data_IF_338596126684
#
_entry.id   IF_338596126684
#
_cell.length_a   1.000
_cell.length_b   1.000
_cell.length_c   1.000
_cell.angle_alpha   90.00
_cell.angle_beta   90.00
_cell.angle_gamma   90.00
#
_symmetry.space_group_name_H-M   'P 1'
#
loop_
_entity.id
_entity.type
_entity.pdbx_description
1 polymer ?
#
# COMPACT_ATOMS: atom_id res chain seq x y z
N UNK A 1 -3.25 -6.95 -41.31
CA UNK A 1 -4.42 -6.64 -40.48
C UNK A 1 -4.06 -6.05 -39.33
N UNK A 2 -4.51 -4.77 -39.43
CA UNK A 2 -4.47 -3.93 -38.10
C UNK A 2 -5.12 -4.88 -37.23
N UNK A 3 -5.12 -5.19 -35.96
CA UNK A 3 -5.43 -5.68 -34.88
C UNK A 3 -6.96 -4.51 -34.50
N UNK A 4 -8.07 -4.57 -34.35
CA UNK A 4 -9.15 -4.11 -33.67
C UNK A 4 -8.71 -3.28 -32.20
N UNK A 5 -9.06 -2.38 -32.09
CA UNK A 5 -8.67 -1.76 -30.09
C UNK A 5 -9.43 -2.84 -29.63
N UNK A 6 -10.40 -3.08 -30.56
CA UNK A 6 -11.64 -4.01 -29.62
C UNK A 6 -11.47 -5.12 -29.11
N UNK A 7 -10.18 -6.05 -30.09
CA UNK A 7 -9.43 -7.40 -30.18
C UNK A 7 -8.67 -7.18 -28.86
N UNK A 8 -7.68 -6.05 -28.75
CA UNK A 8 -6.39 -5.75 -27.88
C UNK A 8 -7.63 -5.36 -26.43
N UNK A 9 -8.49 -4.77 -26.24
CA UNK A 9 -8.68 -5.12 -25.16
C UNK A 9 -9.80 -6.61 -24.67
N UNK A 10 -9.86 -7.03 -25.15
CA UNK A 10 -10.07 -8.25 -25.33
C UNK A 10 -9.24 -9.41 -24.98
N UNK A 11 -7.77 -9.43 -25.42
CA UNK A 11 -6.63 -10.31 -25.44
C UNK A 11 -6.29 -9.42 -24.10
N UNK A 12 -6.39 -8.16 -23.54
CA UNK A 12 -5.85 -7.91 -21.88
C UNK A 12 -7.17 -8.42 -21.17
N UNK A 13 -8.06 -8.86 -21.57
CA UNK A 13 -8.88 -10.47 -20.43
C UNK A 13 -10.08 -8.97 -20.39
N UNK A 14 -10.80 -7.97 -20.41
CA UNK A 14 -11.45 -6.90 -20.55
C UNK A 14 -12.71 -8.19 -20.97
N UNK A 15 -14.01 -8.16 -20.39
CA UNK A 15 -15.18 -8.47 -21.23
C UNK A 15 -16.05 -8.05 -21.90
N UNK A 16 -16.60 -8.27 -22.90
CA UNK A 16 -17.24 -7.98 -24.91
C UNK A 16 -17.69 -6.77 -24.03
N UNK A 17 -18.65 -6.69 -23.08
CA UNK A 17 -19.58 -5.44 -22.62
C UNK A 17 -18.93 -4.07 -21.84
N UNK A 18 -17.56 -4.75 -21.24
CA UNK A 18 -16.99 -3.43 -21.22
C UNK A 18 -15.91 -3.47 -21.94
N UNK A 19 -15.63 -3.51 -22.60
CA UNK A 19 -14.80 -3.23 -24.15
C UNK A 19 -15.64 -2.41 -25.39
N UNK A 20 -16.83 -2.61 -25.43
CA UNK A 20 -18.33 -2.03 -26.32
C UNK A 20 -18.63 -0.98 -25.43
N UNK A 21 -18.25 -0.92 -24.20
CA UNK A 21 -18.64 0.42 -23.60
C UNK A 21 -17.46 1.41 -23.36
N UNK A 22 -16.61 0.63 -22.92
CA UNK A 22 -15.19 1.92 -23.22
C UNK A 22 -15.11 2.61 -24.52
N UNK A 23 -15.36 1.69 -25.88
CA UNK A 23 -15.15 2.10 -27.30
C UNK A 23 -16.02 3.41 -27.33
N UNK A 24 -17.22 2.88 -26.96
CA UNK A 24 -18.35 3.82 -27.15
C UNK A 24 -18.24 5.19 -26.12
N UNK A 25 -17.79 5.34 -24.95
CA UNK A 25 -17.62 5.82 -24.40
C UNK A 25 -16.74 7.18 -25.02
N UNK A 26 -15.68 6.71 -25.52
CA UNK A 26 -14.45 7.02 -25.93
C UNK A 26 -14.54 7.64 -27.51
N UNK A 27 -15.72 7.53 -28.19
CA UNK A 27 -16.48 7.34 -29.42
C UNK A 27 -14.61 7.21 -30.61
N UNK A 28 -13.98 5.68 -29.86
CA UNK A 28 -13.01 5.15 -30.79
C UNK A 28 -11.88 6.08 -30.48
N UNK A 29 -11.51 7.18 -30.13
CA UNK A 29 -10.31 7.58 -29.85
C UNK A 29 -9.52 7.14 -29.83
N UNK A 30 -8.78 6.10 -29.11
CA UNK A 30 -8.55 4.86 -29.20
C UNK A 30 -7.86 3.60 -28.46
N UNK A 31 -6.85 2.46 -28.49
CA UNK A 31 -6.76 1.94 -26.94
C UNK A 31 -6.24 2.60 -25.80
N UNK A 32 -5.75 3.31 -25.97
CA UNK A 32 -5.17 4.06 -24.01
C UNK A 32 -6.37 4.74 -23.86
N UNK A 33 -7.47 5.88 -24.53
CA UNK A 33 -8.28 6.21 -23.95
C UNK A 33 -9.10 5.36 -23.61
N UNK A 34 -9.87 4.32 -24.44
CA UNK A 34 -10.26 3.03 -24.00
C UNK A 34 -9.51 2.65 -22.01
N UNK A 35 -8.35 2.39 -22.23
CA UNK A 35 -8.26 1.78 -21.12
C UNK A 35 -7.95 2.66 -19.89
N UNK A 36 -8.26 3.74 -19.79
CA UNK A 36 -7.79 4.92 -18.83
C UNK A 36 -9.18 5.34 -18.58
N UNK A 37 -10.23 5.10 -19.72
CA UNK A 37 -12.14 4.87 -19.36
C UNK A 37 -12.41 3.81 -18.50
N UNK A 38 -11.44 2.33 -18.91
CA UNK A 38 -11.70 1.47 -18.37
C UNK A 38 -11.59 1.45 -16.67
N UNK A 39 -10.08 1.95 -16.45
CA UNK A 39 -9.29 2.07 -15.05
C UNK A 39 -10.18 3.03 -13.93
N UNK A 40 -10.83 3.86 -14.97
CA UNK A 40 -11.97 4.64 -13.91
C UNK A 40 -13.21 4.14 -14.01
N UNK A 41 -13.80 3.66 -14.22
CA UNK A 41 -15.08 3.24 -14.03
C UNK A 41 -15.24 1.83 -13.92
N UNK A 42 -14.32 0.75 -14.83
CA UNK A 42 -14.26 -0.97 -14.57
C UNK A 42 -15.05 -1.77 -13.76
N UNK A 43 -15.36 -1.25 -12.29
CA UNK A 43 -16.35 -2.30 -11.50
C UNK A 43 -17.39 -1.27 -11.34
N UNK A 44 -17.77 0.04 -11.03
CA UNK A 44 -18.51 0.87 -10.77
C UNK A 44 -19.34 1.43 -12.07
N UNK A 45 -19.82 0.81 -12.80
CA UNK A 45 -20.42 1.26 -14.31
C UNK A 45 -21.79 2.04 -13.44
N UNK A 46 -21.82 2.92 -13.80
CA UNK A 46 -23.31 3.43 -13.76
C UNK A 46 -24.45 3.33 -14.83
N UNK A 47 -25.34 2.51 -14.58
CA UNK A 47 -26.55 2.31 -15.03
C UNK A 47 -26.77 2.86 -16.15
N UNK A 48 -27.50 2.22 -17.26
CA UNK A 48 -27.51 3.03 -18.52
C UNK A 48 -28.31 4.30 -18.94
N UNK A 49 -28.03 5.26 -19.62
CA UNK A 49 -28.43 6.24 -20.16
C UNK A 49 -28.71 5.51 -21.60
N UNK A 50 -29.85 5.64 -21.88
CA UNK A 50 -29.87 5.14 -23.32
C UNK A 50 -30.06 6.48 -24.09
N UNK A 51 -29.25 6.83 -24.74
CA UNK A 51 -29.06 7.90 -26.16
C UNK A 51 -29.57 7.68 -27.22
N UNK A 52 -30.92 7.43 -27.59
CA UNK A 52 -31.43 7.63 -29.15
C UNK A 52 -30.72 8.30 -29.53
N UNK A 53 -29.37 8.14 -30.27
CA UNK A 53 -29.31 9.01 -31.59
C UNK A 53 -30.17 8.77 -33.19
N UNK A 54 -30.59 9.69 -32.43
CA UNK A 54 -31.45 10.87 -33.49
C UNK A 54 -30.33 11.56 -34.76
N UNK A 55 -29.80 10.61 -35.99
CA UNK A 55 -29.65 11.16 -37.07
C UNK A 55 -30.83 12.11 -37.85
N UNK A 56 -31.13 13.24 -37.55
CA UNK A 56 -32.05 14.15 -38.38
C UNK A 56 -31.29 15.31 -39.30
N UNK A 57 -31.69 14.27 -40.87
CA UNK A 57 -31.57 15.48 -41.92
C UNK A 57 -32.69 15.71 -42.49
N UNK A 58 -33.05 17.47 -42.30
CA UNK A 58 -34.36 18.43 -42.66
C UNK A 58 -34.88 17.36 -43.90
N UNK A 59 -36.31 17.71 -43.48
CA UNK A 59 -37.66 18.49 -44.10
C UNK A 59 -38.57 19.31 -43.36
N UNK A 60 -38.36 20.74 -44.05
CA UNK A 60 -39.96 21.40 -44.00
C UNK A 60 -41.37 20.99 -44.42
N UNK A 61 -41.90 20.69 -43.33
CA UNK A 61 -43.52 20.92 -43.85
C UNK A 61 -43.96 21.97 -42.61
N UNK A 62 -44.07 23.53 -42.88
CA UNK A 62 -44.97 24.07 -41.58
C UNK A 62 -46.21 22.91 -42.66
N UNK A 63 -47.22 23.01 -41.71
CA UNK A 63 -49.23 22.59 -41.79
C UNK A 63 -49.56 23.12 -40.68
N UNK A 64 -50.88 23.97 -40.88
CA UNK A 64 -51.23 24.01 -39.44
C UNK A 64 -52.21 23.08 -38.76
N UNK A 65 -52.25 22.82 -37.81
CA UNK A 65 -52.53 21.92 -36.95
C UNK A 65 -54.22 22.31 -36.23
N UNK A 66 -54.88 21.78 -37.61
CA UNK A 66 -56.21 22.24 -37.56
C UNK A 66 -56.73 21.83 -36.02
N UNK A 67 -57.54 22.87 -35.65
CA UNK A 67 -58.63 22.80 -33.71
C UNK A 67 -59.54 21.43 -34.67
N UNK A 68 -59.85 20.53 -33.83
CA UNK A 68 -61.03 19.93 -33.85
C UNK A 68 -61.67 19.56 -32.37
N UNK A 69 -62.44 20.02 -32.06
CA UNK A 69 -62.82 20.01 -30.64
C UNK A 69 -63.64 18.03 -30.46
N UNK A 70 -63.81 18.02 -29.09
CA UNK A 70 -64.35 16.74 -28.61
C UNK A 70 -63.51 15.47 -28.22
N UNK A 71 -63.13 14.99 -27.21
CA UNK A 71 -64.15 14.56 -26.25
C UNK A 71 -64.13 15.27 -24.46
N UNK A 72 -65.27 15.22 -23.93
CA UNK A 72 -65.17 15.33 -22.59
C UNK A 72 -64.60 14.52 -21.56
N UNK A 73 -63.68 14.55 -20.91
CA UNK A 73 -63.35 13.74 -20.02
C UNK A 73 -61.96 14.37 -18.68
N UNK A 74 -62.44 15.05 -18.09
CA UNK A 74 -61.95 15.66 -16.68
C UNK A 74 -61.42 14.70 -15.52
N UNK A 75 -61.03 13.81 -16.01
CA UNK A 75 -59.79 12.71 -15.07
C UNK A 75 -58.80 13.39 -14.18
N UNK A 76 -59.22 13.73 -13.29
CA UNK A 76 -58.19 13.86 -12.01
C UNK A 76 -58.11 12.96 -10.85
N UNK A 77 -56.76 12.27 -11.13
CA UNK A 77 -56.36 10.78 -10.27
C UNK A 77 -56.00 11.21 -8.78
N UNK A 78 -57.01 10.58 -8.18
CA UNK A 78 -56.50 11.03 -6.44
C UNK A 78 -55.97 9.24 -6.12
N UNK A 79 -54.73 9.30 -5.03
CA UNK A 79 -54.49 8.50 -4.49
C UNK A 79 -54.94 7.91 -2.95
N UNK A 80 -55.54 6.85 -3.05
CA UNK A 80 -56.66 6.67 -2.23
C UNK A 80 -55.49 6.24 -0.95
N UNK A 81 -54.05 6.04 -1.10
CA UNK A 81 -53.77 6.00 -0.12
C UNK A 81 -52.71 7.63 1.11
N UNK A 82 -52.97 8.55 0.31
CA UNK A 82 -52.12 9.78 0.69
C UNK A 82 -53.34 11.50 0.39
N UNK A 83 -54.71 10.78 -0.09
CA UNK A 83 -55.54 12.05 -0.88
C UNK A 83 -55.45 12.79 -1.50
N UNK A 84 -54.04 13.21 -2.29
CA UNK A 84 -53.75 13.82 -3.36
C UNK A 84 -53.83 14.00 -4.21
N UNK A 85 -54.76 15.25 -5.31
CA UNK A 85 -55.13 14.83 -6.79
C UNK A 85 -54.05 15.72 -7.24
N UNK A 86 -53.96 14.46 -8.91
CA UNK A 86 -53.24 14.82 -9.82
C UNK A 86 -54.16 15.26 -10.73
N UNK A 87 -53.42 16.07 -11.91
CA UNK A 87 -53.88 16.53 -12.96
C UNK A 87 -53.50 15.33 -14.24
N UNK A 88 -52.56 14.91 -14.16
CA UNK A 88 -52.18 13.84 -14.92
C UNK A 88 -51.91 12.34 -15.10
N UNK A 89 -51.62 11.60 -15.89
CA UNK A 89 -51.56 10.34 -15.05
C UNK A 89 -49.82 10.68 -14.77
N UNK A 90 -49.32 10.96 -15.89
CA UNK A 90 -47.69 11.22 -15.95
C UNK A 90 -47.19 11.73 -13.96
N UNK A 91 -47.98 12.66 -13.69
CA UNK A 91 -47.74 13.09 -12.03
C UNK A 91 -48.35 12.07 -11.40
N UNK A 92 -49.62 11.44 -11.48
CA UNK A 92 -49.51 10.43 -10.95
C UNK A 92 -48.82 9.40 -10.60
N UNK A 93 -48.08 9.07 -11.54
CA UNK A 93 -46.71 7.93 -11.69
C UNK A 93 -45.83 8.41 -10.83
N UNK A 94 -45.30 9.82 -11.15
CA UNK A 94 -44.18 10.21 -10.49
C UNK A 94 -44.46 10.47 -9.00
N UNK A 95 -45.27 10.34 -8.54
CA UNK A 95 -45.62 10.32 -7.19
C UNK A 95 -45.81 9.04 -6.40
N UNK A 96 -46.04 8.09 -7.42
CA UNK A 96 -45.91 6.37 -7.42
C UNK A 96 -44.63 5.93 -6.91
N UNK A 97 -43.92 6.47 -7.92
CA UNK A 97 -42.12 6.22 -7.57
C UNK A 97 -41.87 6.98 -6.71
N UNK A 98 -41.90 8.29 -6.21
CA UNK A 98 -40.79 9.14 -5.19
C UNK A 98 -41.73 8.52 -3.61
N UNK A 99 -42.90 8.35 -3.66
CA UNK A 99 -43.68 7.96 -2.52
C UNK A 99 -43.90 6.42 -2.09
N UNK A 100 -43.74 5.71 -3.17
CA UNK A 100 -44.36 3.83 -3.38
C UNK A 100 -45.46 4.04 -3.44
N UNK A 101 -46.54 5.05 -3.85
CA UNK A 101 -48.23 4.50 -3.45
C UNK A 101 -48.54 4.38 -4.90
N UNK A 102 -49.40 3.06 -5.38
CA UNK A 102 -50.09 2.65 -5.99
C UNK A 102 -51.07 2.65 -6.34
N UNK A 103 -52.34 2.77 -5.44
CA UNK A 103 -53.80 2.85 -5.62
C UNK A 103 -54.16 4.35 -6.13
N UNK A 104 -54.76 4.37 -7.39
CA UNK A 104 -55.35 5.59 -7.51
C UNK A 104 -56.46 5.68 -8.44
N UNK A 105 -57.43 6.49 -7.42
CA UNK A 105 -59.16 6.43 -8.13
C UNK A 105 -59.27 7.54 -8.73
N UNK A 106 -59.97 7.26 -9.89
CA UNK A 106 -60.30 8.43 -10.91
C UNK A 106 -61.14 9.10 -10.24
N UNK A 107 -60.93 10.55 -9.91
CA UNK A 107 -62.26 11.45 -9.57
C UNK A 107 -62.71 12.95 -10.48
N UNK A 108 -63.82 12.91 -10.29
CA UNK A 108 -64.67 14.11 -11.05
C UNK A 108 -64.44 15.37 -10.75
N UNK A 109 -63.65 15.77 -9.74
CA UNK A 109 -63.43 16.62 -8.93
C UNK A 109 -62.66 17.90 -9.35
N UNK A 110 -63.24 18.21 -10.54
CA UNK A 110 -62.18 19.82 -11.36
C UNK A 110 -61.55 20.46 -10.43
N UNK A 111 -60.09 20.58 -10.01
CA UNK A 111 -59.48 21.12 -9.35
C UNK A 111 -59.27 22.84 -9.71
N UNK A 112 -60.61 23.09 -9.02
CA UNK A 112 -60.08 24.89 -9.33
C UNK A 112 -58.69 25.15 -9.26
N UNK A 113 -59.09 26.05 -10.59
CA UNK A 113 -57.31 26.49 -10.92
C UNK A 113 -57.15 27.54 -9.91
N UNK A 114 -55.90 27.43 -9.19
CA UNK A 114 -55.54 28.56 -8.25
C UNK A 114 -55.53 29.97 -8.82
N UNK A 115 -55.93 30.78 -8.22
CA UNK A 115 -56.14 32.20 -8.43
C UNK A 115 -55.08 32.83 -9.14
N UNK A 116 -55.03 33.66 -10.05
CA UNK A 116 -53.87 34.38 -10.27
C UNK A 116 -52.95 34.56 -9.68
N UNK A 117 -53.49 35.08 -8.58
CA UNK A 117 -52.67 36.11 -7.36
C UNK A 117 -52.06 34.93 -6.46
N UNK A 118 -52.75 34.01 -5.88
CA UNK A 118 -52.39 32.90 -5.13
C UNK A 118 -50.86 31.68 -6.30
N UNK A 119 -50.91 31.99 -7.51
CA UNK A 119 -50.07 31.55 -8.10
C UNK A 119 -48.57 32.14 -8.35
N UNK A 120 -48.50 33.72 -8.08
CA UNK A 120 -47.66 34.68 -8.06
C UNK A 120 -46.71 34.57 -6.90
N UNK A 121 -47.83 34.53 -5.18
CA UNK A 121 -47.23 34.76 -4.36
C UNK A 121 -46.76 33.02 -3.95
N UNK A 122 -47.02 32.43 -4.71
CA UNK A 122 -46.41 30.36 -4.48
C UNK A 122 -45.29 30.52 -5.10
N UNK A 123 -44.99 31.42 -6.41
CA UNK A 123 -43.97 31.60 -7.32
C UNK A 123 -42.47 32.70 -6.71
N UNK A 124 -43.00 33.61 -5.83
CA UNK A 124 -42.46 34.09 -4.94
C UNK A 124 -41.48 33.70 -3.98
N UNK A 125 -42.80 33.02 -2.93
CA UNK A 125 -42.29 32.20 -2.43
C UNK A 125 -41.22 30.52 -2.80
N UNK A 126 -41.68 29.97 -3.59
CA UNK A 126 -40.25 29.18 -4.18
C UNK A 126 -39.08 30.04 -4.62
N UNK A 127 -39.11 31.14 -5.19
CA UNK A 127 -37.66 32.00 -5.52
C UNK A 127 -37.32 32.48 -4.06
N UNK A 128 -37.96 32.78 -3.19
CA UNK A 128 -37.08 33.14 -1.56
C UNK A 128 -36.37 31.78 -1.03
N UNK A 129 -37.02 30.87 -1.60
CA UNK A 129 -36.90 29.48 -1.44
C UNK A 129 -35.42 28.92 -1.69
N UNK A 130 -35.55 29.24 -3.09
CA UNK A 130 -34.40 28.84 -3.92
C UNK A 130 -33.26 29.83 -3.61
N UNK A 131 -33.44 31.19 -3.17
CA UNK A 131 -32.40 32.06 -3.27
C UNK A 131 -31.63 31.87 -2.07
N UNK A 132 -32.40 31.48 -0.45
CA UNK A 132 -31.97 30.92 0.34
C UNK A 132 -30.97 29.63 0.17
N UNK A 133 -31.87 28.99 -0.43
CA UNK A 133 -30.89 27.56 -0.44
C UNK A 133 -29.43 27.93 -1.08
N UNK A 134 -29.57 28.91 -2.48
CA UNK A 134 -28.58 29.57 -3.16
C UNK A 134 -27.20 29.64 -2.35
N UNK A 135 -28.22 30.89 -1.32
CA UNK A 135 -27.13 31.40 0.25
C UNK A 135 -26.53 30.47 0.85
N UNK A 136 -27.55 29.41 1.45
CA UNK A 136 -26.92 28.36 2.05
C UNK A 136 -25.77 28.02 1.80
N UNK A 137 -26.55 27.62 0.29
CA UNK A 137 -24.97 26.40 -0.18
C UNK A 137 -23.05 27.63 -1.19
N UNK A 138 -24.06 28.80 -1.23
CA UNK A 138 -22.67 29.67 -1.27
C UNK A 138 -21.77 29.73 0.23
N UNK A 139 -22.25 29.75 0.91
CA UNK A 139 -21.03 29.83 2.58
C UNK A 139 -20.73 28.51 2.56
N UNK A 140 -21.29 27.25 2.21
CA UNK A 140 -20.79 26.06 2.45
C UNK A 140 -19.37 26.12 1.49
N UNK A 141 -19.96 26.34 0.13
CA UNK A 141 -18.66 26.47 -1.08
C UNK A 141 -17.96 27.44 -0.82
N UNK A 142 -17.76 28.55 -0.09
CA UNK A 142 -16.88 29.13 0.01
C UNK A 142 -16.32 28.96 1.43
N UNK A 143 -16.81 28.15 2.55
CA UNK A 143 -15.93 27.59 3.68
C UNK A 143 -14.89 26.15 3.20
N UNK A 144 -15.33 26.21 1.91
CA UNK A 144 -14.71 24.53 1.31
C UNK A 144 -13.67 24.84 0.96
N UNK A 145 -14.09 26.14 -0.31
CA UNK A 145 -12.69 26.89 -1.11
C UNK A 145 -11.62 27.66 0.02
N UNK A 146 -12.33 28.04 1.30
CA UNK A 146 -11.09 27.91 2.23
C UNK A 146 -10.26 27.76 2.99
N UNK A 147 -11.28 26.41 3.06
CA UNK A 147 -10.26 25.12 3.27
C UNK A 147 -9.21 24.38 2.58
N UNK A 148 -10.10 24.08 1.07
CA UNK A 148 -9.18 23.67 0.39
C UNK A 148 -7.42 24.51 -0.17
N UNK A 149 -7.79 25.99 0.16
CA UNK A 149 -6.58 26.37 -0.15
C UNK A 149 -5.76 26.47 1.14
N UNK A 150 -6.24 26.33 1.99
CA UNK A 150 -5.47 26.52 3.17
C UNK A 150 -4.80 24.93 3.42
N UNK A 151 -5.51 24.20 2.77
CA UNK A 151 -4.55 22.95 2.33
C UNK A 151 -3.15 22.38 1.26
N UNK A 152 -4.20 23.36 0.75
CA UNK A 152 -2.87 23.36 -0.52
C UNK A 152 -1.55 23.86 0.15
N UNK A 153 -1.73 25.45 0.98
CA UNK A 153 -0.78 26.09 1.59
C UNK A 153 -0.33 24.90 2.72
N UNK A 154 -0.64 24.48 3.63
CA UNK A 154 0.12 24.01 4.72
C UNK A 154 0.45 22.42 3.54
N UNK A 155 0.03 21.92 2.83
CA UNK A 155 1.00 20.91 2.03
C UNK A 155 2.56 21.38 1.43
N UNK A 156 2.54 22.65 1.01
CA UNK A 156 3.75 23.50 0.15
C UNK A 156 4.43 23.63 2.15
N UNK A 157 4.03 24.19 2.80
CA UNK A 157 4.66 24.08 4.03
C UNK A 157 5.51 23.29 4.51
N UNK A 158 4.77 22.11 4.73
CA UNK A 158 4.79 20.71 5.28
C UNK A 158 5.99 20.20 4.10
N UNK A 159 6.17 20.17 2.90
CA UNK A 159 7.31 19.74 2.08
C UNK A 159 8.60 20.45 2.28
N UNK A 160 8.08 21.89 2.38
CA UNK A 160 9.56 22.53 2.49
C UNK A 160 10.17 22.16 4.27
N UNK A 161 9.41 21.97 5.23
CA UNK A 161 9.43 21.54 6.80
C UNK A 161 10.35 20.37 6.62
N UNK A 162 9.34 18.80 6.29
CA UNK A 162 9.80 17.98 5.50
C UNK A 162 11.37 17.66 5.25
N UNK A 163 11.61 18.63 3.86
CA UNK A 163 12.79 18.80 3.54
C UNK A 163 13.68 19.40 4.51
N UNK A 164 13.90 20.06 5.02
CA UNK A 164 14.82 20.85 6.34
C UNK A 164 15.11 19.97 7.27
N UNK A 165 14.14 18.74 7.63
CA UNK A 165 14.21 17.99 8.66
C UNK A 165 14.95 16.70 8.05
N UNK A 166 15.01 16.36 7.04
CA UNK A 166 15.65 15.11 6.61
C UNK A 166 16.97 15.97 5.93
N UNK A 167 17.27 17.08 5.82
CA UNK A 167 18.86 17.72 5.49
C UNK A 167 19.45 17.58 6.94
N UNK A 168 18.90 18.55 8.29
CA UNK A 168 19.31 17.92 9.41
C UNK A 168 19.57 17.17 10.15
N UNK A 169 18.37 15.90 9.90
CA UNK A 169 18.87 14.37 9.70
C UNK A 169 20.35 14.42 9.77
N UNK A 170 20.44 14.17 8.09
CA UNK A 170 21.42 13.95 7.70
C UNK A 170 23.04 14.91 7.98
N UNK A 171 22.66 15.97 7.98
CA UNK A 171 23.93 16.70 8.97
C UNK A 171 23.96 16.40 10.84
N UNK A 172 22.98 16.07 11.17
CA UNK A 172 23.75 15.35 12.64
C UNK A 172 24.17 14.24 12.33
N UNK A 173 23.68 13.21 11.59
CA UNK A 173 24.37 12.02 11.17
C UNK A 173 25.63 12.55 11.01
N UNK A 174 26.10 12.72 9.89
CA UNK A 174 27.09 13.31 9.22
C UNK A 174 28.16 14.14 10.63
N UNK A 175 27.61 14.67 11.40
CA UNK A 175 28.69 15.48 12.56
C UNK A 175 28.64 14.37 13.78
N UNK A 176 27.66 12.81 14.30
CA UNK A 176 27.86 11.88 14.96
C UNK A 176 29.10 11.46 14.53
N UNK A 177 29.04 11.13 12.97
CA UNK A 177 29.95 9.83 12.59
C UNK A 177 31.63 10.90 12.72
N UNK A 178 31.62 12.01 12.09
CA UNK A 178 32.83 12.83 12.57
C UNK A 178 33.29 12.81 14.10
N UNK A 179 32.36 12.55 15.31
CA UNK A 179 32.52 12.52 16.65
C UNK A 179 32.97 11.44 16.93
N UNK A 180 32.13 10.28 16.06
CA UNK A 180 32.86 9.05 16.80
C UNK A 180 34.23 8.44 16.24
N UNK A 181 34.30 8.66 14.85
CA UNK A 181 35.65 8.65 14.47
C UNK A 181 36.72 9.19 15.18
N UNK A 182 36.50 11.09 15.31
CA UNK A 182 37.78 11.45 16.28
C UNK A 182 37.98 10.84 17.58
N UNK A 183 36.83 10.33 18.38
CA UNK A 183 36.77 9.07 19.38
C UNK A 183 37.54 8.25 19.70
N UNK A 184 37.09 7.31 18.17
CA UNK A 184 38.11 5.94 18.07
C UNK A 184 39.26 6.29 17.70
N UNK A 185 39.69 7.59 16.84
CA UNK A 185 40.74 7.96 16.30
C UNK A 185 41.58 8.10 18.03
N UNK A 186 40.89 8.92 19.04
CA UNK A 186 41.51 9.86 20.45
C UNK A 186 41.92 8.44 21.20
N UNK A 187 41.06 6.97 21.29
CA UNK A 187 41.05 5.89 22.07
C UNK A 187 42.28 4.86 21.36
N UNK A 188 42.45 4.90 19.94
CA UNK A 188 43.16 4.08 19.16
C UNK A 188 44.87 4.44 19.49
N UNK A 189 44.94 6.06 19.48
CA UNK A 189 46.52 6.63 19.99
C UNK A 189 46.40 6.42 21.23
N UNK A 190 45.61 6.48 22.35
CA UNK A 190 45.75 5.91 23.48
C UNK A 190 46.10 4.71 24.07
N UNK A 191 45.58 4.05 23.48
CA UNK A 191 46.26 2.62 22.91
C UNK A 191 47.74 1.88 22.75
N UNK A 192 47.89 2.78 21.64
CA UNK A 192 49.26 2.57 21.21
C UNK A 192 50.28 3.16 22.57
N UNK A 193 49.41 4.16 22.30
CA UNK A 193 50.29 5.04 23.92
C UNK A 193 51.26 3.90 25.42
N UNK A 194 49.69 3.81 25.56
CA UNK A 194 49.47 2.78 26.83
C UNK A 194 50.35 1.53 26.43
N UNK A 195 50.81 1.17 25.11
CA UNK A 195 51.37 -0.63 24.99
C UNK A 195 52.91 0.29 25.05
N UNK A 196 52.84 0.99 24.37
CA UNK A 196 54.69 1.60 24.29
C UNK A 196 55.06 2.41 25.62
N UNK A 197 54.32 2.42 26.41
CA UNK A 197 54.30 2.88 27.71
C UNK A 197 54.70 1.48 28.66
N UNK A 198 53.45 0.41 28.68
CA UNK A 198 53.81 -0.89 29.44
C UNK A 198 55.37 -1.71 28.52
N UNK A 199 55.54 -1.55 27.13
CA UNK A 199 56.69 -2.40 26.99
C UNK A 199 57.72 -1.43 27.25
N UNK A 200 57.76 -0.14 27.55
CA UNK A 200 58.84 0.70 27.77
C UNK A 200 59.23 0.68 29.88
N UNK A 201 58.05 -0.11 30.39
CA UNK A 201 58.34 -0.54 31.83
C UNK A 201 58.97 -1.75 32.25
N UNK A 202 58.63 -2.48 30.97
CA UNK A 202 58.72 -3.95 31.14
C UNK A 202 60.25 -4.11 30.58
N UNK A 203 61.27 -3.11 30.02
CA UNK A 203 61.95 -3.29 29.48
C UNK A 203 62.77 -2.60 30.77
N UNK A 204 62.39 -1.52 31.25
CA UNK A 204 63.01 -0.67 32.16
C UNK A 204 63.52 -1.77 33.45
N UNK A 205 62.11 -2.79 33.52
CA UNK A 205 62.19 -3.23 34.85
C UNK A 205 63.17 -4.87 34.59
N UNK A 206 63.27 -5.27 32.86
CA UNK A 206 64.58 -6.20 32.81
C UNK A 206 65.89 -5.24 32.87
N UNK A 207 65.79 -4.64 32.78
CA UNK A 207 67.15 -4.21 32.53
C UNK A 207 67.78 -3.34 33.98
N UNK A 208 66.73 -3.06 34.86
CA UNK A 208 67.22 -3.16 36.54
C UNK A 208 67.35 -4.00 36.65
N UNK A 209 66.65 -4.92 36.43
CA UNK A 209 66.86 -7.02 37.30
C UNK A 209 68.13 -7.23 36.72
N UNK A 210 68.76 -7.23 35.64
CA UNK A 210 70.07 -7.27 35.20
C UNK A 210 70.92 -6.69 35.72
N UNK A 211 70.56 -5.36 35.84
CA UNK A 211 71.73 -4.59 36.40
C UNK A 211 71.62 -4.85 38.02
N UNK A 212 70.79 -5.38 39.28
CA UNK A 212 70.98 -5.62 40.37
C UNK A 212 71.56 -7.46 40.21
N UNK A 213 71.42 -8.23 39.23
CA UNK A 213 72.14 -9.34 39.17
C UNK A 213 73.61 -9.31 39.02
N UNK A 214 73.69 -8.37 37.93
CA UNK A 214 75.59 -7.51 38.20
C UNK A 214 75.79 -6.93 38.96
N UNK A 215 75.51 -6.12 39.86
CA UNK A 215 76.17 -5.42 40.95
C UNK A 215 76.00 -5.95 42.16
N UNK A 216 75.45 -7.23 42.11
CA UNK A 216 75.47 -8.09 43.99
C UNK A 216 74.82 -7.39 44.67
N UNK A 217 73.77 -6.64 44.48
CA UNK A 217 72.68 -5.92 45.75
C UNK A 217 71.65 -6.21 45.41
N UNK A 218 71.01 -7.06 46.51
CA UNK A 218 69.79 -7.21 46.51
C UNK A 218 68.69 -6.48 46.66
N UNK A 219 67.82 -6.85 46.02
CA UNK A 219 66.64 -5.70 45.93
C UNK A 219 65.50 -6.49 46.89
N UNK A 220 65.10 -5.24 47.32
CA UNK A 220 64.00 -5.62 48.75
C UNK A 220 62.66 -6.26 47.98
N UNK A 221 62.17 -7.76 48.12
CA UNK A 221 61.29 -8.76 47.43
C UNK A 221 60.05 -8.10 48.50
N UNK A 222 58.96 -7.31 47.40
CA UNK A 222 57.73 -7.11 47.78
C UNK A 222 57.01 -8.34 47.71
N UNK A 223 56.45 -8.73 49.00
CA UNK A 223 56.26 -10.22 49.00
C UNK A 223 54.18 -9.72 48.35
N UNK A 224 53.82 -11.20 48.21
CA UNK A 224 52.16 -11.64 47.96
C UNK A 224 51.58 -10.59 47.07
N UNK A 225 50.86 -11.31 45.89
CA UNK A 225 49.83 -12.16 46.38
C UNK A 225 48.96 -12.83 44.86
N UNK A 226 48.77 -13.71 45.87
CA UNK A 226 48.12 -15.34 45.08
C UNK A 226 47.25 -14.79 43.51
N UNK A 227 47.64 -15.85 42.36
CA UNK A 227 46.58 -16.26 41.56
C UNK A 227 47.18 -17.06 40.96
N UNK A 228 46.20 -18.41 40.50
CA UNK A 228 46.42 -19.70 40.00
C UNK A 228 45.88 -19.25 38.18
N UNK A 229 46.96 -19.44 37.83
CA UNK A 229 46.99 -19.29 36.13
C UNK A 229 46.78 -21.06 35.65
N UNK A 230 45.68 -21.01 35.25
CA UNK A 230 45.22 -22.34 34.74
C UNK A 230 45.53 -22.22 33.34
N UNK A 231 46.74 -23.38 32.90
CA UNK A 231 46.91 -23.45 31.40
C UNK A 231 45.67 -23.37 30.48
N UNK A 232 46.14 -22.33 29.72
CA UNK A 232 45.55 -22.47 27.83
C UNK A 232 46.45 -23.17 27.25
N UNK A 233 45.99 -24.28 26.58
CA UNK A 233 47.23 -24.95 25.72
C UNK A 233 46.49 -24.02 24.60
N UNK A 234 47.49 -23.56 23.62
CA UNK A 234 47.63 -23.22 22.26
C UNK A 234 46.75 -23.99 21.33
N UNK A 235 46.18 -24.08 20.23
CA UNK A 235 45.29 -24.97 19.58
C UNK A 235 46.16 -24.76 17.95
N UNK A 236 47.31 -25.60 17.59
CA UNK A 236 47.47 -25.87 16.21
C UNK A 236 46.18 -26.76 15.73
N UNK A 237 45.77 -26.39 14.27
CA UNK A 237 44.64 -27.12 14.02
C UNK A 237 44.55 -28.84 13.61
N UNK A 238 43.74 -28.90 14.31
CA UNK A 238 42.98 -30.51 14.43
C UNK A 238 41.63 -30.43 13.47
N UNK A 239 42.19 -31.02 12.85
CA UNK A 239 41.20 -31.96 11.67
C UNK A 239 39.93 -33.24 12.37
N UNK A 240 38.94 -32.71 12.48
CA UNK A 240 37.62 -33.69 12.05
C UNK A 240 37.33 -34.57 13.21
N UNK A 241 36.42 -33.65 14.04
CA UNK A 241 35.39 -34.18 14.96
C UNK A 241 34.13 -33.22 14.19
N UNK A 242 33.21 -34.24 14.16
CA UNK A 242 31.66 -33.56 13.38
C UNK A 242 31.12 -32.38 15.01
N UNK A 243 31.73 -31.30 14.49
CA UNK A 243 30.78 -30.09 15.27
C UNK A 243 29.21 -30.27 15.23
N UNK A 244 28.78 -30.71 16.38
CA UNK A 244 27.02 -31.09 16.31
C UNK A 244 26.91 -28.95 16.83
N UNK A 245 26.50 -28.45 15.90
CA UNK A 245 25.93 -27.26 15.77
C UNK A 245 24.36 -27.25 16.43
N UNK A 246 23.52 -26.71 16.75
CA UNK A 246 22.60 -26.13 17.97
C UNK A 246 21.94 -25.61 16.87
N UNK A 247 22.12 -24.62 16.11
CA UNK A 247 21.27 -23.34 15.23
C UNK A 247 22.05 -23.13 14.02
N UNK A 248 21.42 -22.84 12.58
CA UNK A 248 21.92 -22.25 11.72
C UNK A 248 21.65 -21.18 10.79
N UNK A 249 22.27 -20.85 10.11
CA UNK A 249 22.44 -19.27 9.54
C UNK A 249 21.81 -19.92 7.77
N UNK A 250 20.50 -19.28 7.68
CA UNK A 250 19.74 -19.58 6.30
C UNK A 250 19.95 -18.60 5.46
N UNK A 251 20.10 -18.36 3.91
CA UNK A 251 20.19 -17.16 3.39
C UNK A 251 19.12 -17.66 2.37
N UNK A 252 18.07 -17.37 2.25
CA UNK A 252 16.94 -17.31 1.07
C UNK A 252 17.10 -16.22 0.53
N UNK A 253 16.81 -16.62 -0.80
CA UNK A 253 17.00 -15.87 -2.18
C UNK A 253 15.86 -16.44 -2.66
N UNK A 254 14.90 -14.88 -2.86
CA UNK A 254 13.90 -15.03 -4.03
C UNK A 254 14.17 -14.86 -5.36
N UNK A 255 13.52 -15.47 -6.36
CA UNK A 255 13.72 -15.54 -7.28
C UNK A 255 12.86 -14.62 -8.13
N UNK A 256 11.53 -13.53 -7.01
CA UNK A 256 10.66 -12.89 -7.64
C UNK A 256 11.54 -11.08 -7.32
N UNK A 257 12.03 -10.99 -6.54
CA UNK A 257 13.00 -9.92 -6.10
C UNK A 257 14.02 -10.09 -6.66
N UNK A 258 14.70 -8.85 -7.13
CA UNK A 258 16.04 -8.56 -7.61
C UNK A 258 17.29 -8.92 -7.04
N UNK A 259 17.19 -10.34 -7.04
CA UNK A 259 18.51 -11.36 -6.52
C UNK A 259 18.77 -10.56 -4.60
N UNK A 260 17.34 -10.30 -4.11
CA UNK A 260 17.57 -10.16 -2.60
C UNK A 260 18.17 -11.20 -1.63
N UNK A 261 18.88 -11.03 -0.61
CA UNK A 261 18.67 -12.43 0.36
C UNK A 261 18.51 -11.68 1.61
N UNK A 262 17.41 -13.02 2.18
CA UNK A 262 16.75 -12.52 3.60
C UNK A 262 17.69 -13.12 4.59
N UNK A 263 18.14 -13.53 5.67
CA UNK A 263 18.86 -14.11 6.51
C UNK A 263 17.97 -14.41 7.83
N UNK A 264 17.65 -15.80 7.90
CA UNK A 264 16.98 -15.85 8.99
C UNK A 264 17.94 -16.90 9.61
N UNK A 265 17.87 -17.41 11.16
CA UNK A 265 18.33 -17.98 11.92
C UNK A 265 17.35 -19.31 12.54
N UNK A 266 17.60 -20.54 12.75
CA UNK A 266 16.77 -21.64 12.91
C UNK A 266 17.38 -22.75 14.50
N UNK A 267 16.96 -23.23 14.61
CA UNK A 267 17.25 -24.22 15.54
C UNK A 267 17.50 -25.39 15.17
N UNK A 268 18.26 -26.47 15.14
CA UNK A 268 18.51 -27.61 15.05
C UNK A 268 17.73 -28.69 14.84
N UNK A 269 16.63 -28.56 15.51
CA UNK A 269 15.24 -29.18 16.10
C UNK A 269 13.85 -29.07 14.85
N UNK A 270 14.10 -27.16 14.61
CA UNK A 270 12.81 -27.05 13.53
C UNK A 270 13.05 -27.33 12.33
N UNK A 271 11.72 -27.31 11.34
CA UNK A 271 11.67 -27.71 9.94
C UNK A 271 11.61 -26.91 9.31
N UNK A 272 11.72 -26.87 7.97
CA UNK A 272 11.79 -25.93 6.84
C UNK A 272 10.23 -25.22 6.72
N UNK A 273 9.15 -25.83 6.97
CA UNK A 273 8.20 -25.24 7.11
C UNK A 273 8.10 -24.16 8.09
N UNK A 274 8.73 -24.25 9.16
CA UNK A 274 9.01 -22.77 10.61
C UNK A 274 10.01 -21.70 9.71
N UNK A 275 10.57 -21.84 8.91
CA UNK A 275 11.30 -21.30 7.94
C UNK A 275 10.60 -20.36 6.79
N UNK A 276 9.48 -21.34 6.14
CA UNK A 276 8.43 -20.74 5.43
C UNK A 276 8.15 -19.77 6.23
N UNK A 277 7.16 -19.80 7.36
CA UNK A 277 6.75 -19.21 8.04
C UNK A 277 7.24 -17.89 8.76
N UNK A 278 8.63 -17.94 9.22
CA UNK A 278 9.61 -17.02 9.21
C UNK A 278 10.00 -16.12 8.46
N UNK A 279 9.76 -16.52 6.86
CA UNK A 279 10.03 -16.02 5.91
C UNK A 279 8.76 -15.00 5.35
N UNK A 280 7.38 -15.58 5.62
CA UNK A 280 6.33 -14.69 5.61
C UNK A 280 5.78 -13.83 6.48
N UNK A 281 6.65 -13.53 8.09
CA UNK A 281 6.50 -12.91 9.18
C UNK A 281 7.82 -11.77 8.89
N UNK A 282 8.50 -11.77 7.78
CA UNK A 282 10.10 -10.89 7.80
C UNK A 282 9.57 -9.67 7.69
N UNK A 283 10.36 -8.44 8.50
CA UNK A 283 9.60 -7.13 7.54
C UNK A 283 10.12 -6.96 6.37
N UNK A 284 10.82 -7.47 5.58
CA UNK A 284 11.11 -7.12 4.24
C UNK A 284 10.41 -7.70 3.28
N UNK A 285 9.48 -8.59 3.50
CA UNK A 285 8.64 -9.27 2.95
C UNK A 285 7.06 -8.75 2.47
N UNK A 286 6.70 -7.73 3.73
CA UNK A 286 5.46 -6.87 4.20
C UNK A 286 5.38 -6.49 2.33
N UNK A 287 4.84 -7.21 1.95
CA UNK A 287 3.86 -6.26 0.70
C UNK A 287 3.98 -7.62 -0.20
N UNK A 288 4.11 -8.89 -0.03
CA UNK A 288 3.89 -9.87 -0.90
C UNK A 288 3.01 -11.16 -0.45
N UNK A 289 2.34 -11.55 -1.25
CA UNK A 289 1.10 -12.37 -0.97
C UNK A 289 1.74 -13.58 -1.14
N UNK A 290 2.52 -14.24 -0.47
CA UNK A 290 3.25 -15.25 -0.37
C UNK A 290 2.01 -16.26 0.46
N UNK A 291 1.18 -17.14 -0.19
CA UNK A 291 0.22 -18.09 -0.01
C UNK A 291 0.72 -18.97 1.03
N UNK A 292 0.42 -19.25 1.97
CA UNK A 292 0.49 -20.27 2.97
C UNK A 292 0.67 -21.60 2.38
N UNK A 293 2.36 -22.35 2.37
CA UNK A 293 1.74 -23.49 1.29
C UNK A 293 2.20 -23.99 -0.20
N UNK A 294 2.47 -22.57 -0.96
CA UNK A 294 2.82 -22.08 -2.06
C UNK A 294 4.56 -22.14 -2.59
N UNK A 295 4.87 -22.42 -1.19
CA UNK A 295 7.17 -21.90 -1.16
C UNK A 295 7.26 -23.67 -1.38
N UNK A 296 8.06 -23.63 -2.17
CA UNK A 296 9.59 -24.66 -2.17
C UNK A 296 10.57 -23.49 -1.59
N UNK A 297 11.55 -24.92 -1.74
CA UNK A 297 12.90 -24.64 -1.27
C UNK A 297 13.37 -25.29 -2.17
N UNK A 298 14.80 -24.83 -2.73
CA UNK A 298 15.84 -25.28 -3.50
C UNK A 298 17.59 -25.02 -3.32
N UNK A 299 18.50 -26.00 -3.11
CA UNK A 299 19.93 -25.67 -2.68
C UNK A 299 20.15 -24.96 -4.37
N UNK A 300 21.75 -24.05 -4.48
CA UNK A 300 22.23 -24.05 -5.86
C UNK A 300 23.50 -25.24 -6.00
N UNK A 301 23.85 -25.82 -5.12
CA UNK A 301 25.07 -27.29 -5.35
C UNK A 301 24.91 -27.72 -3.41
N UNK A 302 25.20 -29.39 -4.16
CA UNK A 302 24.28 -30.09 -4.72
C UNK A 302 22.81 -29.74 -5.39
N UNK A 303 22.20 -29.47 -6.65
CA UNK A 303 21.43 -28.75 -6.67
C UNK A 303 19.93 -29.97 -6.30
N UNK A 304 19.14 -29.75 -5.14
CA UNK A 304 18.01 -30.39 -4.48
C UNK A 304 16.63 -29.58 -4.38
N UNK A 305 16.17 -30.38 -4.82
CA UNK A 305 14.07 -29.36 -4.84
C UNK A 305 13.65 -30.36 -3.43
N UNK A 306 13.27 -29.64 -2.27
CA UNK A 306 12.59 -30.05 -1.47
C UNK A 306 11.20 -30.04 -1.74
N UNK A 307 10.68 -31.49 -1.54
CA UNK A 307 8.94 -31.51 -1.80
C UNK A 307 8.84 -31.42 -0.08
N UNK A 308 7.28 -31.84 -0.55
CA UNK A 308 6.24 -31.40 1.16
C UNK A 308 6.95 -32.29 2.45
N UNK A 309 7.03 -33.33 2.06
CA UNK A 309 7.58 -34.45 2.69
C UNK A 309 9.02 -34.23 3.44
N UNK A 310 9.74 -33.69 2.77
CA UNK A 310 11.43 -33.15 3.05
C UNK A 310 11.21 -32.01 3.90
N UNK A 311 10.01 -30.96 3.62
CA UNK A 311 9.69 -30.39 4.29
C UNK A 311 9.60 -30.20 5.86
N UNK A 312 9.06 -31.42 5.77
CA UNK A 312 8.83 -32.06 7.32
C UNK A 312 9.76 -32.53 8.34
N UNK A 313 10.94 -33.19 7.64
CA UNK A 313 12.23 -33.12 8.11
C UNK A 313 12.70 -32.33 8.91
N UNK A 314 13.55 -32.52 10.09
CA UNK A 314 14.48 -31.56 10.70
C UNK A 314 15.05 -30.88 10.03
N UNK A 315 15.61 -29.67 10.01
CA UNK A 315 16.89 -29.31 9.93
C UNK A 315 18.02 -30.09 10.18
N UNK A 316 18.17 -31.12 11.10
CA UNK A 316 19.79 -31.47 11.40
C UNK A 316 19.58 -32.62 10.90
N UNK A 317 18.45 -33.76 10.21
CA UNK A 317 18.11 -34.74 9.10
C UNK A 317 18.47 -34.15 7.82
N UNK A 318 18.22 -32.64 7.09
CA UNK A 318 18.70 -32.17 6.38
C UNK A 318 20.15 -32.26 6.04
N UNK A 319 20.87 -31.58 7.40
CA UNK A 319 22.55 -31.56 6.85
C UNK A 319 22.22 -30.37 6.68
N UNK A 320 21.71 -29.72 7.29
CA UNK A 320 21.68 -28.09 6.28
C UNK A 320 22.68 -26.91 7.37
N UNK A 321 23.02 -27.84 8.41
CA UNK A 321 23.71 -26.90 9.19
C UNK A 321 25.32 -26.97 9.28
N UNK A 322 26.13 -25.65 9.60
CA UNK A 322 26.17 -24.41 10.02
C UNK A 322 25.17 -23.77 9.55
N UNK A 323 25.36 -23.36 7.84
CA UNK A 323 24.47 -21.95 7.57
C UNK A 323 24.75 -22.79 5.85
N UNK A 324 23.55 -22.38 5.25
CA UNK A 324 23.25 -22.77 3.84
C UNK A 324 22.44 -21.29 3.38
N UNK A 325 22.60 -21.35 1.56
CA UNK A 325 21.84 -20.39 0.82
C UNK A 325 20.77 -21.42 0.16
N UNK A 326 19.30 -20.70 0.37
CA UNK A 326 18.34 -22.07 -0.62
C UNK A 326 17.68 -20.62 -1.18
N UNK A 327 17.23 -21.45 -2.08
CA UNK A 327 16.56 -20.55 -3.58
C UNK A 327 14.83 -20.50 -3.21
N UNK A 328 14.00 -19.51 -3.10
CA UNK A 328 12.55 -19.69 -2.46
C UNK A 328 12.11 -19.67 -4.28
N UNK A 329 10.89 -20.65 -4.70
CA UNK A 329 10.40 -20.70 -5.58
C UNK A 329 8.85 -20.43 -4.94
N UNK A 330 8.12 -19.96 -5.59
CA UNK A 330 6.67 -19.92 -5.74
C UNK A 330 6.21 -20.26 -6.74
N UNK A 331 5.43 -21.77 -6.58
CA UNK A 331 4.12 -22.41 -7.65
C UNK A 331 3.34 -20.35 -8.04
N UNK A 332 3.27 -19.50 -8.47
CA UNK A 332 2.33 -18.79 -9.31
C UNK A 332 1.13 -19.42 -10.12
N UNK A 333 0.27 -19.69 -9.11
CA UNK A 333 -1.07 -20.46 -10.20
C UNK A 333 -1.85 -18.72 -10.81
#
# INVERSE_FOLDING_TARGET
MSSSDRDLLLSFGFTDTQTDRALSATKNAGLQDALDWLEKFGENMPPEEKKDVEDSETRDTNDALETQPESVAAQSLKCADCGKFFKNQALASYHGEKSGHTNFEESTEEIKPLTEQERQERLEELRLKMESKRAAKAKVDAEEAKANEAIRRKAGKDMLEYKRELEAKEVQKNIALRNKEKQEEAKAKARVKAQIEEDKKRRAEKAALEKSKRDGVPLPQTSNVTNVVKKTPTSVPSSGSSKVYTEGKFNLRLVDRSNESVILTLRAEQNLFDLADLLIDHQSNLGYIFQKGSIKFSTSYPRKTYNKEEMAKSIKELGLLPSISLIVNTDYY
#
